data_IF_071941944933
#
_entry.id   IF_071941944933
#
_cell.length_a   1.000
_cell.length_b   1.000
_cell.length_c   1.000
_cell.angle_alpha   90.00
_cell.angle_beta   90.00
_cell.angle_gamma   90.00
#
_symmetry.space_group_name_H-M   'P 1'
#
loop_
_entity.id
_entity.type
_entity.pdbx_description
1 polymer ?
#
# COMPACT_ATOMS: atom_id res chain seq x y z
N UNK A 1 -28.11 -4.25 -6.98
CA UNK A 1 -27.64 -3.35 -6.36
C UNK A 1 -26.30 -3.66 -5.97
N UNK A 2 -25.68 -2.84 -6.77
CA UNK A 2 -23.80 -2.49 -6.39
C UNK A 2 -23.61 -2.41 -5.38
N UNK A 3 -22.86 -3.16 -3.97
CA UNK A 3 -22.53 -2.94 -3.09
C UNK A 3 -21.64 -1.22 -2.98
N UNK A 4 -22.47 -0.68 -2.14
CA UNK A 4 -21.72 0.63 -1.93
C UNK A 4 -20.31 -0.03 -0.77
N UNK A 5 -19.20 0.29 -1.61
CA UNK A 5 -17.94 0.41 -0.90
C UNK A 5 -17.53 1.70 -1.20
N UNK A 6 -16.48 2.12 -0.03
CA UNK A 6 -15.85 3.57 0.03
C UNK A 6 -14.77 3.62 -1.07
N UNK A 7 -14.36 2.44 -1.87
CA UNK A 7 -13.91 2.27 -2.73
C UNK A 7 -14.23 2.94 -4.06
N UNK A 8 -15.49 2.99 -4.25
CA UNK A 8 -16.30 3.90 -5.19
C UNK A 8 -16.69 4.76 -5.08
N UNK A 9 -17.41 4.96 -3.70
CA UNK A 9 -18.53 6.08 -3.19
C UNK A 9 -18.55 6.09 -1.89
N UNK A 10 -17.11 6.51 -1.17
CA UNK A 10 -16.89 6.51 0.22
C UNK A 10 -17.68 7.58 0.63
N UNK A 11 -18.45 8.62 -0.04
CA UNK A 11 -19.48 9.56 0.78
C UNK A 11 -20.67 8.77 1.09
N UNK A 12 -21.07 8.61 0.33
CA UNK A 12 -22.56 7.37 0.43
C UNK A 12 -22.20 6.20 1.52
N UNK A 13 -20.69 5.61 1.61
CA UNK A 13 -20.61 4.81 2.41
C UNK A 13 -20.57 5.42 4.12
N UNK A 14 -20.07 6.28 4.03
CA UNK A 14 -19.56 6.69 5.72
C UNK A 14 -20.99 7.79 6.24
N UNK A 15 -21.96 7.89 4.86
CA UNK A 15 -23.42 8.66 5.45
C UNK A 15 -24.14 7.73 6.26
N UNK A 16 -24.08 6.41 5.51
CA UNK A 16 -24.91 5.53 5.98
C UNK A 16 -24.33 4.85 6.96
N UNK A 17 -22.86 4.37 7.39
CA UNK A 17 -22.67 3.69 8.47
C UNK A 17 -22.17 4.31 9.99
N UNK A 18 -23.60 4.39 10.83
CA UNK A 18 -23.71 4.74 12.07
C UNK A 18 -22.04 4.89 13.25
N UNK A 19 -21.40 3.96 13.24
CA UNK A 19 -20.56 3.20 13.68
C UNK A 19 -19.21 2.67 13.00
N UNK A 20 -18.13 3.57 12.75
CA UNK A 20 -16.84 3.06 12.16
C UNK A 20 -16.46 1.54 12.92
N UNK A 21 -16.65 0.63 11.78
CA UNK A 21 -15.48 -0.04 12.17
C UNK A 21 -14.00 -0.74 12.54
N UNK A 22 -13.76 -0.62 13.33
CA UNK A 22 -11.95 -1.18 13.51
C UNK A 22 -12.06 -2.60 12.83
N UNK A 23 -13.32 -3.81 12.84
CA UNK A 23 -12.47 -4.95 12.30
C UNK A 23 -12.80 -4.68 10.94
N UNK A 24 -13.53 -3.81 10.38
CA UNK A 24 -13.23 -3.50 8.80
C UNK A 24 -12.11 -2.83 8.69
N UNK A 25 -11.40 -1.87 9.17
CA UNK A 25 -10.31 -1.43 9.41
C UNK A 25 -9.23 -2.31 9.06
N UNK A 26 -9.27 -3.83 10.44
CA UNK A 26 -8.33 -4.38 10.50
C UNK A 26 -8.30 -5.60 9.28
N UNK A 27 -9.34 -5.86 8.72
CA UNK A 27 -9.80 -6.80 7.79
C UNK A 27 -9.04 -6.23 6.36
N UNK A 28 -9.04 -4.68 5.86
CA UNK A 28 -8.48 -4.21 4.91
C UNK A 28 -7.27 -3.84 4.85
N UNK A 29 -6.30 -3.19 5.94
CA UNK A 29 -5.34 -3.61 6.55
C UNK A 29 -4.27 -4.79 6.04
N UNK A 30 -4.92 -6.19 6.46
CA UNK A 30 -4.49 -7.01 6.58
C UNK A 30 -4.57 -7.43 5.03
N UNK A 31 -5.50 -7.75 4.39
CA UNK A 31 -5.62 -7.67 2.71
C UNK A 31 -4.63 -6.96 2.30
N UNK A 32 -4.24 -5.42 2.65
CA UNK A 32 -2.86 -4.83 2.49
C UNK A 32 -1.83 -5.48 2.63
N UNK A 33 -1.46 -6.19 3.38
CA UNK A 33 -0.28 -6.61 3.94
C UNK A 33 0.09 -8.09 3.46
N UNK A 34 -0.99 -9.00 2.97
CA UNK A 34 -1.13 -10.33 2.69
C UNK A 34 -0.40 -9.92 0.83
N UNK A 35 -1.14 -8.68 0.46
CA UNK A 35 -0.86 -8.65 -0.98
C UNK A 35 0.99 -7.98 -1.44
N UNK A 36 1.45 -7.68 0.04
CA UNK A 36 2.10 -7.16 0.27
C UNK A 36 3.47 -8.40 0.12
N UNK A 37 3.34 -9.17 1.34
CA UNK A 37 3.49 -10.91 1.50
C UNK A 37 3.74 -11.35 -0.33
N UNK A 38 2.26 -11.86 -0.41
CA UNK A 38 2.20 -11.99 -1.71
C UNK A 38 3.19 -11.66 -2.89
N UNK A 39 3.18 -10.72 -2.83
CA UNK A 39 4.24 -9.85 -4.47
C UNK A 39 5.75 -9.89 -3.66
N UNK A 40 6.08 -9.63 -2.65
CA UNK A 40 7.42 -10.53 -2.45
C UNK A 40 7.86 -11.38 -2.17
N UNK A 41 6.56 -12.51 -1.97
CA UNK A 41 7.29 -13.99 -2.31
C UNK A 41 7.70 -14.19 -3.55
N UNK A 42 6.57 -14.09 -4.36
CA UNK A 42 6.95 -14.01 -5.78
C UNK A 42 8.01 -13.26 -6.50
N UNK A 43 8.28 -12.37 -6.14
CA UNK A 43 9.48 -11.29 -6.29
C UNK A 43 10.56 -12.35 -6.05
N UNK A 44 10.86 -12.72 -4.99
CA UNK A 44 12.21 -13.61 -4.17
C UNK A 44 11.89 -14.83 -4.71
N UNK A 45 11.00 -15.72 -5.37
CA UNK A 45 10.73 -16.76 -5.80
C UNK A 45 11.97 -16.62 -7.29
N UNK A 46 11.37 -16.18 -8.09
CA UNK A 46 11.73 -15.17 -9.29
C UNK A 46 13.22 -14.87 -9.16
N UNK A 47 13.71 -14.03 -8.16
CA UNK A 47 15.10 -13.63 -7.97
C UNK A 47 16.02 -14.61 -7.69
N UNK A 48 15.62 -15.78 -6.75
CA UNK A 48 16.54 -16.87 -6.40
C UNK A 48 16.27 -18.30 -7.44
N UNK A 49 15.76 -18.12 -8.70
CA UNK A 49 14.98 -19.06 -9.84
C UNK A 49 16.54 -18.28 -10.71
N UNK A 50 16.89 -17.17 -10.68
CA UNK A 50 17.45 -16.90 -12.02
C UNK A 50 18.97 -16.56 -11.07
N UNK A 51 19.16 -16.48 -9.68
CA UNK A 51 20.47 -16.49 -9.15
C UNK A 51 21.05 -18.13 -9.10
N UNK A 52 22.17 -18.08 -10.18
CA UNK A 52 22.73 -19.36 -9.97
C UNK A 52 23.31 -19.85 -8.69
N UNK A 53 23.92 -19.23 -7.33
CA UNK A 53 24.86 -19.43 -6.80
C UNK A 53 24.55 -19.16 -5.51
N UNK A 54 23.31 -18.82 -5.07
CA UNK A 54 22.67 -18.43 -3.61
C UNK A 54 22.79 -19.83 -3.31
N UNK A 55 23.43 -19.76 -1.82
CA UNK A 55 23.05 -21.50 -1.08
C UNK A 55 21.58 -21.56 -1.04
N UNK A 56 21.43 -23.24 -1.42
CA UNK A 56 19.87 -23.42 -0.73
C UNK A 56 19.30 -23.25 0.65
N UNK A 57 19.92 -22.19 1.20
CA UNK A 57 20.42 -21.37 2.43
C UNK A 57 18.33 -21.15 2.55
N UNK A 58 17.30 -21.61 2.70
CA UNK A 58 16.36 -21.62 3.91
C UNK A 58 14.98 -20.09 3.31
N UNK A 59 14.96 -20.40 1.77
CA UNK A 59 13.44 -19.37 1.98
C UNK A 59 12.52 -20.23 2.76
N UNK A 60 12.75 -20.70 3.72
CA UNK A 60 12.14 -21.20 4.84
C UNK A 60 12.42 -20.53 6.09
N UNK A 61 13.36 -19.69 6.09
CA UNK A 61 13.72 -18.72 7.51
C UNK A 61 13.27 -17.27 6.53
N UNK A 62 13.52 -17.03 5.51
CA UNK A 62 13.47 -15.38 5.00
C UNK A 62 12.17 -14.75 4.96
N UNK A 63 10.96 -15.91 4.72
CA UNK A 63 9.45 -15.38 3.95
C UNK A 63 9.09 -15.15 5.58
N UNK A 64 9.28 -16.22 6.70
CA UNK A 64 8.29 -15.71 7.58
C UNK A 64 9.13 -14.29 8.52
N UNK A 65 10.11 -13.78 8.11
CA UNK A 65 10.77 -12.83 8.72
C UNK A 65 10.38 -11.51 8.05
N UNK A 66 10.27 -11.46 6.40
CA UNK A 66 10.26 -10.88 5.53
C UNK A 66 8.32 -10.71 5.77
N UNK A 67 7.76 -11.62 5.89
CA UNK A 67 6.13 -11.68 6.30
C UNK A 67 6.03 -10.76 7.61
N UNK A 68 7.00 -10.86 8.63
CA UNK A 68 6.88 -10.15 9.90
C UNK A 68 7.04 -8.85 9.92
N UNK A 69 8.34 -8.38 9.11
CA UNK A 69 8.78 -6.69 8.68
C UNK A 69 7.46 -6.29 8.28
N UNK A 70 7.36 -6.68 6.83
CA UNK A 70 5.82 -6.14 6.17
C UNK A 70 5.06 -6.13 7.04
N UNK A 71 4.44 -6.94 7.85
CA UNK A 71 3.63 -6.25 8.62
C UNK A 71 3.61 -5.62 9.85
N UNK A 72 4.66 -5.68 10.27
CA UNK A 72 5.29 -4.14 11.31
C UNK A 72 5.12 -2.84 10.33
N UNK A 73 5.57 -2.83 8.98
CA UNK A 73 5.93 -1.64 8.16
C UNK A 73 4.23 -0.91 7.71
N UNK A 74 3.32 -2.10 7.08
CA UNK A 74 1.97 -2.07 7.11
C UNK A 74 1.45 -1.54 8.20
N UNK A 75 1.57 -1.67 9.67
CA UNK A 75 0.81 -0.95 10.84
C UNK A 75 1.66 0.27 11.52
N UNK A 76 2.45 0.15 10.70
CA UNK A 76 3.26 1.83 10.58
C UNK A 76 2.65 2.91 9.91
N UNK A 77 2.54 2.35 8.72
CA UNK A 77 2.09 3.24 7.67
C UNK A 77 0.83 3.54 7.96
N UNK A 78 0.24 2.55 8.15
CA UNK A 78 -1.24 2.54 8.80
C UNK A 78 -1.64 3.66 10.00
N UNK A 79 -0.89 3.65 11.36
CA UNK A 79 -0.78 4.24 12.30
C UNK A 79 -0.47 5.85 11.51
N UNK A 80 0.89 5.91 10.86
CA UNK A 80 1.37 7.04 10.49
C UNK A 80 -0.30 7.78 9.57
N UNK A 81 -0.56 7.51 8.84
CA UNK A 81 -1.51 7.72 7.85
C UNK A 81 -2.77 8.62 8.82
N UNK A 82 -3.23 7.78 9.33
CA UNK A 82 -3.85 7.82 10.77
C UNK A 82 -4.27 9.01 11.45
N UNK A 83 -2.55 9.18 11.85
CA UNK A 83 -2.05 10.18 12.95
C UNK A 83 -2.36 11.59 12.09
N UNK A 84 -1.62 11.68 10.59
CA UNK A 84 -1.35 12.83 9.80
C UNK A 84 -2.93 12.94 9.37
N UNK A 85 -3.91 12.56 8.90
CA UNK A 85 -5.70 13.05 8.42
C UNK A 85 -5.95 12.90 9.97
N UNK A 86 -6.14 12.72 10.97
CA UNK A 86 -6.73 12.98 11.99
C UNK A 86 -6.19 14.08 12.76
N UNK A 87 -5.05 14.59 12.46
CA UNK A 87 -4.28 15.52 13.18
C UNK A 87 -4.80 17.31 12.43
N UNK A 88 -4.27 16.97 11.18
CA UNK A 88 -4.84 18.17 10.02
C UNK A 88 -6.61 18.50 10.08
N UNK A 89 -7.09 17.30 10.08
CA UNK A 89 -8.66 17.35 10.53
C UNK A 89 -9.08 17.80 11.54
N UNK A 90 -8.39 17.68 12.95
CA UNK A 90 -8.38 18.25 14.11
C UNK A 90 -8.08 19.98 14.20
N UNK A 91 -7.07 19.99 13.53
CA UNK A 91 -6.29 21.88 13.62
C UNK A 91 -7.26 22.55 12.37
N UNK A 92 -7.84 21.73 11.39
CA UNK A 92 -9.12 22.50 10.69
C UNK A 92 -10.29 22.37 11.19
N UNK A 93 -10.34 22.12 12.38
CA UNK A 93 -11.94 22.18 13.44
C UNK A 93 -12.83 21.19 13.01
N UNK A 94 -12.43 20.09 12.33
CA UNK A 94 -13.25 18.61 12.49
C UNK A 94 -13.67 17.94 13.35
N UNK A 95 -14.66 17.61 13.51
CA UNK A 95 -15.27 16.64 14.79
C UNK A 95 -15.29 15.19 15.08
N UNK A 96 -14.92 14.30 13.83
CA UNK A 96 -15.05 13.43 13.61
C UNK A 96 -14.27 12.59 14.88
N UNK A 97 -14.13 11.23 14.87
CA UNK A 97 -13.77 10.40 15.87
C UNK A 97 -12.64 9.76 15.11
N UNK A 98 -11.26 9.61 16.04
CA UNK A 98 -9.94 8.46 15.67
C UNK A 98 -10.72 7.58 15.14
N UNK A 99 -11.58 6.99 15.66
CA UNK A 99 -11.87 5.43 15.56
C UNK A 99 -12.22 5.28 13.87
N UNK A 100 -13.25 6.23 13.55
CA UNK A 100 -13.52 6.50 12.16
C UNK A 100 -12.08 7.10 11.29
N UNK A 101 -11.59 7.84 11.81
CA UNK A 101 -9.98 8.00 10.94
C UNK A 101 -9.04 6.85 10.31
N UNK A 102 -9.26 6.03 11.54
CA UNK A 102 -8.31 4.48 11.47
C UNK A 102 -9.41 3.76 10.44
N UNK A 103 -10.92 3.50 9.95
CA UNK A 103 -11.23 2.87 9.46
C UNK A 103 -10.88 3.77 7.73
N UNK A 104 -11.32 4.90 7.93
CA UNK A 104 -11.10 5.76 6.74
C UNK A 104 -9.51 5.25 6.09
N UNK A 105 -8.15 5.63 7.06
CA UNK A 105 -7.12 5.46 6.66
C UNK A 105 -6.80 3.77 6.01
N UNK A 106 -7.92 2.36 6.57
CA UNK A 106 -7.48 1.25 5.88
C UNK A 106 -8.01 1.81 4.65
N UNK A 107 -9.13 1.95 4.26
CA UNK A 107 -9.81 1.79 2.65
C UNK A 107 -8.93 2.66 1.72
N UNK A 108 -7.99 3.83 2.39
CA UNK A 108 -7.29 3.81 0.92
C UNK A 108 -5.99 3.22 1.14
N UNK A 109 -5.58 2.27 1.97
CA UNK A 109 -4.70 1.44 1.99
C UNK A 109 -5.03 0.22 0.51
N UNK A 110 -6.49 -0.40 0.88
CA UNK A 110 -7.33 -1.11 -0.11
C UNK A 110 -7.46 -0.85 -1.37
N UNK A 111 -7.10 0.63 -1.63
CA UNK A 111 -6.52 1.04 -2.94
C UNK A 111 -5.16 0.46 -3.26
N UNK A 112 -4.00 0.69 -2.78
CA UNK A 112 -3.04 0.13 -2.59
C UNK A 112 -2.91 -1.13 -2.85
N UNK A 113 -3.14 -1.62 -2.22
CA UNK A 113 -3.64 -3.63 -2.56
C UNK A 113 -3.82 -4.02 -3.33
N UNK A 114 -5.16 -3.50 -4.48
CA UNK A 114 -5.09 -3.85 -5.63
C UNK A 114 -4.13 -3.16 -6.35
N UNK A 115 -3.50 -2.37 -6.52
CA UNK A 115 -2.07 -1.61 -7.03
C UNK A 115 -1.13 -3.34 -6.84
N UNK A 116 -0.69 -3.60 -5.17
CA UNK A 116 0.67 -4.17 -5.21
C UNK A 116 -0.24 -6.00 -5.88
N UNK A 117 -1.52 -6.64 -6.15
CA UNK A 117 -1.94 -7.69 -6.57
C UNK A 117 -1.66 -7.05 -7.93
N UNK A 118 -1.95 -6.16 -8.65
CA UNK A 118 -1.56 -5.82 -9.98
C UNK A 118 -0.36 -6.01 -10.07
N UNK A 119 0.72 -5.68 -9.82
CA UNK A 119 2.12 -5.32 -9.45
C UNK A 119 2.97 -7.12 -9.12
N UNK A 120 2.16 -8.29 -8.65
CA UNK A 120 2.16 -9.45 -8.28
C UNK A 120 2.42 -10.01 -9.47
N UNK A 121 0.70 -9.88 -10.11
CA UNK A 121 0.44 -10.68 -11.47
C UNK A 121 1.58 -10.59 -12.52
N UNK A 122 2.01 -9.02 -12.64
CA UNK A 122 3.17 -8.75 -13.49
C UNK A 122 4.83 -9.30 -13.37
N UNK A 123 4.74 -9.56 -12.37
CA UNK A 123 6.05 -10.01 -11.78
C UNK A 123 6.86 -10.84 -13.05
N UNK A 124 6.26 -11.65 -13.35
CA UNK A 124 6.51 -13.24 -14.51
C UNK A 124 6.94 -12.71 -15.13
N UNK A 125 6.60 -11.50 -16.09
CA UNK A 125 6.64 -10.73 -17.19
C UNK A 125 8.14 -9.82 -17.27
N UNK A 126 8.41 -9.37 -15.89
CA UNK A 126 9.46 -8.90 -15.46
C UNK A 126 10.24 -9.03 -15.14
N UNK A 127 10.97 -9.98 -15.13
CA UNK A 127 12.20 -10.65 -14.14
C UNK A 127 12.92 -11.27 -15.85
N UNK A 128 13.96 -10.51 -15.60
CA UNK A 128 14.98 -10.75 -16.42
C UNK A 128 14.83 -12.56 -16.76
N UNK A 129 15.18 -12.77 -17.77
CA UNK A 129 15.57 -14.07 -18.13
C UNK A 129 16.64 -14.67 -18.70
N UNK A 130 17.76 -14.03 -18.06
CA UNK A 130 19.29 -13.96 -18.07
C UNK A 130 19.41 -14.84 -16.48
N UNK A 131 20.33 -15.67 -16.53
CA UNK A 131 21.03 -16.03 -15.04
C UNK A 131 21.89 -14.42 -14.54
N UNK A 132 21.48 -14.34 -13.36
CA UNK A 132 22.73 -13.46 -12.76
C UNK A 132 23.25 -14.14 -11.95
N UNK A 133 24.76 -13.66 -11.89
CA UNK A 133 26.24 -14.53 -11.56
C UNK A 133 26.62 -12.94 -10.51
N UNK A 134 25.98 -13.49 -8.97
CA UNK A 134 26.54 -12.46 -7.92
C UNK A 134 26.61 -13.36 -6.88
N UNK A 135 27.64 -13.07 -6.36
CA UNK A 135 28.30 -14.00 -4.56
C UNK A 135 27.30 -13.17 -3.53
N UNK A 136 26.71 -11.74 -3.76
CA UNK A 136 26.27 -11.33 -2.60
C UNK A 136 24.80 -10.84 -3.22
N UNK A 137 23.98 -10.91 -2.41
CA UNK A 137 22.43 -11.10 -2.56
C UNK A 137 22.06 -9.29 -2.93
N UNK A 138 23.40 -8.43 -2.48
CA UNK A 138 23.24 -6.96 -2.87
C UNK A 138 23.33 -6.51 -3.72
N UNK A 139 24.27 -7.05 -4.80
CA UNK A 139 24.96 -7.14 -6.27
C UNK A 139 23.83 -7.84 -7.05
N UNK A 140 23.14 -8.54 -6.47
CA UNK A 140 21.86 -9.61 -7.45
C UNK A 140 20.75 -8.07 -7.66
N UNK A 141 20.56 -7.53 -5.89
CA UNK A 141 19.35 -6.62 -6.25
C UNK A 141 19.67 -5.47 -7.40
N UNK A 142 21.19 -5.15 -7.26
CA UNK A 142 21.46 -3.91 -8.14
C UNK A 142 21.41 -4.21 -9.69
N UNK A 143 22.02 -5.16 -10.14
CA UNK A 143 22.33 -5.86 -11.19
C UNK A 143 20.83 -6.41 -11.68
N UNK A 144 20.23 -6.80 -11.07
CA UNK A 144 18.27 -7.18 -11.39
C UNK A 144 17.61 -5.56 -11.49
N UNK A 145 18.04 -4.33 -10.79
CA UNK A 145 17.59 -3.73 -10.75
C UNK A 145 18.10 -2.67 -12.38
N UNK A 146 19.01 -2.87 -12.86
CA UNK A 146 20.15 -2.37 -13.83
C UNK A 146 19.71 -3.30 -14.93
N UNK A 147 18.85 -4.01 -15.32
CA UNK A 147 18.67 -4.78 -16.53
C UNK A 147 17.30 -5.08 -15.97
N UNK A 148 16.86 -4.31 -15.45
CA UNK A 148 15.21 -4.84 -15.43
C UNK A 148 14.43 -3.55 -16.63
N UNK A 149 13.43 -4.12 -17.20
CA UNK A 149 13.03 -2.84 -18.29
C UNK A 149 12.64 -1.81 -18.17
N UNK A 150 12.55 -0.64 -18.44
CA UNK A 150 12.27 0.98 -18.51
C UNK A 150 10.55 0.74 -18.49
N UNK A 151 10.19 -0.35 -19.04
CA UNK A 151 8.81 -0.55 -18.97
C UNK A 151 8.41 -0.79 -17.61
N UNK A 152 9.11 -1.64 -17.06
CA UNK A 152 8.45 -2.47 -15.80
C UNK A 152 8.04 -1.22 -14.52
N UNK A 153 9.77 -0.25 -14.67
CA UNK A 153 9.70 0.97 -14.27
C UNK A 153 8.21 2.34 -14.19
N UNK A 154 8.04 2.26 -15.53
CA UNK A 154 7.09 3.29 -16.07
C UNK A 154 5.73 2.38 -15.34
N UNK A 155 5.28 1.06 -15.74
CA UNK A 155 3.99 0.40 -14.93
C UNK A 155 4.03 0.66 -13.64
N UNK A 156 5.02 -0.05 -12.89
CA UNK A 156 5.06 0.57 -11.45
C UNK A 156 4.75 1.54 -11.12
N UNK A 157 4.84 3.31 -11.48
CA UNK A 157 5.10 4.33 -10.98
C UNK A 157 3.66 4.56 -11.20
N UNK A 158 3.43 3.86 -12.61
CA UNK A 158 1.67 4.57 -13.04
C UNK A 158 0.35 3.53 -12.23
N UNK A 159 0.95 2.40 -11.73
CA UNK A 159 0.45 1.61 -11.15
C UNK A 159 -0.01 2.26 -9.40
N UNK A 160 1.13 2.40 -8.93
CA UNK A 160 1.55 2.95 -7.93
C UNK A 160 0.53 5.15 -7.81
N UNK A 161 0.94 5.37 -8.92
CA UNK A 161 0.18 6.77 -9.32
C UNK A 161 -1.50 6.71 -9.11
N UNK A 162 -1.94 5.52 -9.96
CA UNK A 162 -3.43 5.10 -10.03
C UNK A 162 -3.78 5.20 -8.93
N UNK A 163 -2.76 4.17 -7.60
CA UNK A 163 -3.17 4.12 -6.32
C UNK A 163 -3.62 5.36 -5.66
N UNK A 164 -2.62 5.71 -5.61
CA UNK A 164 -2.12 7.26 -4.85
C UNK A 164 -3.36 7.87 -5.11
N UNK A 165 -4.11 8.66 -6.26
CA UNK A 165 -5.08 9.54 -6.69
C UNK A 165 -6.29 8.33 -5.92
N UNK A 166 -6.16 7.71 -5.81
CA UNK A 166 -7.60 6.51 -5.24
C UNK A 166 -7.41 6.79 -4.43
N UNK A 167 -6.67 6.56 -3.40
CA UNK A 167 -6.47 6.53 -1.58
C UNK A 167 -7.12 8.48 -1.63
N UNK A 168 -6.29 9.05 -2.08
CA UNK A 168 -6.28 10.54 -1.69
C UNK A 168 -8.01 10.81 -2.07
N UNK A 169 -8.89 9.93 -2.89
CA UNK A 169 -10.54 10.40 -3.28
C UNK A 169 -10.94 9.74 -1.94
N UNK A 170 -10.73 8.21 -1.73
CA UNK A 170 -11.28 7.85 -0.42
C UNK A 170 -10.97 8.65 1.01
N UNK A 171 -10.12 8.82 1.06
CA UNK A 171 -10.07 9.96 1.92
C UNK A 171 -9.90 10.93 2.29
N UNK A 172 -10.20 12.20 1.37
CA UNK A 172 -10.81 13.20 1.15
C UNK A 172 -12.40 13.05 1.04
N UNK A 173 -13.23 12.08 0.21
CA UNK A 173 -14.29 12.35 0.69
C UNK A 173 -14.91 11.59 2.07
N UNK A 174 -14.42 10.94 2.31
CA UNK A 174 -14.83 10.11 3.74
C UNK A 174 -14.56 11.25 4.88
N UNK A 175 -13.10 12.02 5.03
CA UNK A 175 -13.08 13.14 5.84
C UNK A 175 -13.81 14.14 5.90
N UNK A 176 -14.44 14.65 4.43
CA UNK A 176 -15.08 15.44 4.66
C UNK A 176 -16.44 15.53 5.49
N UNK A 177 -16.82 14.38 4.92
CA UNK A 177 -18.25 13.63 5.14
C UNK A 177 -18.37 13.55 7.07
N UNK A 178 -17.22 12.96 7.24
CA UNK A 178 -17.27 12.54 8.99
C UNK A 178 -16.27 12.98 9.84
N UNK A 179 -15.68 14.05 9.26
CA UNK A 179 -15.40 14.93 10.43
C UNK A 179 -15.72 16.40 9.94
N UNK A 180 -16.80 16.83 9.38
CA UNK A 180 -17.46 17.97 8.82
C UNK A 180 -16.57 18.95 8.81
N UNK A 181 -15.56 19.14 7.84
CA UNK A 181 -14.64 19.45 7.64
C UNK A 181 -14.98 19.98 5.70
N UNK A 182 -14.72 20.94 4.68
CA UNK A 182 -15.01 21.12 3.77
C UNK A 182 -13.96 20.34 2.79
N UNK A 183 -14.20 20.01 1.98
CA UNK A 183 -13.66 18.91 0.76
C UNK A 183 -12.34 19.45 0.38
N UNK A 184 -12.41 20.84 0.71
CA UNK A 184 -10.62 21.46 0.13
C UNK A 184 -9.77 20.98 1.41
N UNK A 185 -10.37 21.41 2.65
CA UNK A 185 -9.14 20.47 3.98
C UNK A 185 -8.90 19.95 4.05
N UNK A 186 -10.45 18.64 3.31
CA UNK A 186 -9.89 17.60 3.68
C UNK A 186 -8.85 16.66 2.14
N UNK A 187 -8.80 17.42 1.01
CA UNK A 187 -8.11 16.84 0.21
C UNK A 187 -6.66 17.59 0.74
N UNK A 188 -6.09 18.36 0.91
CA UNK A 188 -5.15 18.54 1.94
C UNK A 188 -4.55 17.69 2.72
N UNK A 189 -5.28 17.35 3.32
CA UNK A 189 -4.83 16.37 4.73
C UNK A 189 -4.43 15.02 3.82
N UNK A 190 -5.60 14.67 3.25
CA UNK A 190 -5.15 13.19 1.80
C UNK A 190 -3.69 13.15 1.35
N UNK A 191 -3.75 14.78 0.93
CA UNK A 191 -2.80 14.56 -0.16
C UNK A 191 -1.06 14.65 0.81
N UNK A 192 -1.37 15.72 1.84
CA UNK A 192 -0.19 15.20 2.55
C UNK A 192 0.31 13.71 3.19
N UNK A 193 -1.04 13.37 3.34
CA UNK A 193 -1.21 11.75 4.10
C UNK A 193 -0.15 11.31 3.11
N UNK A 194 -0.75 10.81 1.59
CA UNK A 194 -0.59 10.23 0.11
C UNK A 194 0.90 10.37 -0.05
N UNK A 195 1.73 11.38 0.81
CA UNK A 195 3.51 11.71 0.27
C UNK A 195 3.93 10.73 0.93
N UNK A 196 3.89 10.24 1.85
CA UNK A 196 4.46 9.60 3.41
C UNK A 196 4.29 8.04 2.99
N UNK A 197 3.41 7.57 2.25
CA UNK A 197 3.15 6.07 1.91
C UNK A 197 4.04 5.38 0.61
N UNK A 198 4.59 6.31 -0.30
CA UNK A 198 5.56 6.00 -1.36
C UNK A 198 6.85 6.32 -0.55
N UNK A 199 7.49 7.29 0.60
CA UNK A 199 8.20 7.75 1.21
C UNK A 199 8.82 6.06 1.91
N UNK A 200 7.84 5.97 2.62
CA UNK A 200 7.49 4.69 3.84
C UNK A 200 8.14 3.20 3.03
N UNK A 201 7.15 3.13 1.77
CA UNK A 201 7.44 1.83 0.97
C UNK A 201 8.52 1.81 0.30
N UNK A 202 9.74 2.77 0.07
CA UNK A 202 10.97 2.70 -0.27
C UNK A 202 11.05 2.72 -1.69
N UNK A 203 9.99 3.36 -2.20
CA UNK A 203 9.95 3.54 -3.88
C UNK A 203 10.74 4.32 -4.67
N UNK A 204 11.77 5.44 -3.45
CA UNK A 204 12.15 6.68 -4.30
C UNK A 204 13.49 6.53 -4.31
#
# INVERSE_FOLDING_TARGET
MVPTTPLFDPEEYFSREGDASLTTAITVTAVFWIAMVAYMSIYMWYLFDVATELPEASLGGIIPLTALLMGLTVLLIWLLITTILHGITRVAGGSGSLKTTFEIAAWGLGAYAIAVFAQAATTPFTVPSESITAEDPADIAVQFAAEAPLSIAIITLLTLAVATVWAVYIWTYSMAQTHDISVRRAAAASIIAAVFVPLVLGVF
#
